data_IF_430883199030
#
_entry.id   IF_430883199030
#
_cell.length_a   1.000
_cell.length_b   1.000
_cell.length_c   1.000
_cell.angle_alpha   90.00
_cell.angle_beta   90.00
_cell.angle_gamma   90.00
#
_symmetry.space_group_name_H-M   'P 1'
#
loop_
_entity.id
_entity.type
_entity.pdbx_description
1 polymer ?
#
# COMPACT_ATOMS: atom_id res chain seq x y z
N UNK A 1 -12.29 -25.47 38.17
CA UNK A 1 -12.62 -24.66 37.30
C UNK A 1 -11.26 -24.84 36.44
N UNK A 2 -11.67 -25.48 34.94
CA UNK A 2 -10.41 -25.65 34.17
C UNK A 2 -10.10 -24.31 33.38
N UNK A 3 -8.90 -24.05 33.88
CA UNK A 3 -8.18 -22.67 33.81
C UNK A 3 -7.38 -23.25 32.34
N UNK A 4 -8.22 -22.89 30.72
CA UNK A 4 -7.96 -23.28 29.41
C UNK A 4 -6.79 -22.28 29.24
N UNK A 5 -5.57 -22.48 28.96
CA UNK A 5 -5.01 -22.14 28.74
C UNK A 5 -5.12 -21.54 27.30
N UNK A 6 -4.58 -19.94 27.07
CA UNK A 6 -4.59 -19.65 25.37
C UNK A 6 -3.71 -20.68 24.38
N UNK A 7 -4.36 -20.85 23.57
CA UNK A 7 -3.82 -22.19 22.56
C UNK A 7 -2.58 -20.88 21.83
N UNK A 8 -1.52 -20.96 21.72
CA UNK A 8 -0.43 -19.73 20.55
C UNK A 8 -1.00 -19.71 19.48
N UNK A 9 -1.87 -20.91 19.11
CA UNK A 9 -2.52 -20.63 17.47
C UNK A 9 -4.01 -19.94 17.37
N UNK A 10 -4.44 -19.11 18.94
CA UNK A 10 -5.95 -18.16 18.41
C UNK A 10 -5.28 -17.09 18.30
N UNK A 11 -4.23 -17.21 17.84
CA UNK A 11 -3.62 -15.97 16.83
C UNK A 11 -2.91 -16.27 15.84
N UNK A 12 -4.22 -17.12 15.08
CA UNK A 12 -3.51 -17.22 13.76
C UNK A 12 -3.05 -15.99 12.87
N UNK A 13 -2.28 -15.47 12.39
CA UNK A 13 -1.81 -15.07 11.06
C UNK A 13 -2.95 -15.37 9.95
N UNK A 14 -4.25 -14.88 9.75
CA UNK A 14 -5.17 -15.38 8.11
C UNK A 14 -4.34 -15.38 6.89
N UNK A 15 -3.07 -15.86 7.19
CA UNK A 15 -2.39 -16.06 6.46
C UNK A 15 -2.27 -16.30 4.65
N UNK A 16 -4.06 -16.57 4.11
CA UNK A 16 -4.09 -16.24 2.87
C UNK A 16 -5.72 -15.90 2.92
N UNK A 17 -5.52 -14.34 2.11
CA UNK A 17 -6.56 -13.62 1.69
C UNK A 17 -5.98 -12.84 0.57
N UNK A 18 -4.83 -12.85 0.06
CA UNK A 18 -4.82 -11.59 -1.09
C UNK A 18 -5.91 -12.43 -2.09
N UNK A 19 -6.67 -11.11 -1.87
CA UNK A 19 -8.08 -10.41 -2.94
C UNK A 19 -7.60 -9.70 -3.88
N UNK A 20 -6.89 -9.23 -3.61
CA UNK A 20 -6.31 -7.85 -4.37
C UNK A 20 -5.05 -8.18 -5.65
N UNK A 21 -4.90 -8.30 -6.79
CA UNK A 21 -4.09 -8.39 -7.84
C UNK A 21 -2.95 -7.32 -7.34
N UNK A 22 -2.03 -7.75 -7.41
CA UNK A 22 -0.55 -6.69 -7.20
C UNK A 22 -0.58 -5.76 -5.86
N UNK A 23 -0.99 -6.78 -4.88
CA UNK A 23 -0.60 -6.79 -3.50
C UNK A 23 0.04 -7.87 -2.89
N UNK A 24 0.98 -7.76 -2.30
CA UNK A 24 1.17 -9.18 -1.71
C UNK A 24 2.14 -8.44 -0.28
N UNK A 25 1.09 -9.35 0.65
CA UNK A 25 1.65 -9.46 2.08
C UNK A 25 2.75 -9.56 2.97
N UNK A 26 3.16 -10.74 2.43
CA UNK A 26 4.46 -10.46 2.77
C UNK A 26 5.39 -9.85 2.60
N UNK A 27 5.51 -9.46 0.99
CA UNK A 27 6.42 -7.84 0.85
C UNK A 27 6.03 -6.91 2.01
N UNK A 28 5.07 -6.91 1.91
CA UNK A 28 4.22 -5.43 2.88
C UNK A 28 4.98 -5.74 4.24
N UNK A 29 4.26 -6.74 4.90
CA UNK A 29 4.79 -6.81 6.28
C UNK A 29 6.41 -6.92 6.71
N UNK A 30 6.80 -7.36 5.71
CA UNK A 30 8.44 -7.49 5.39
C UNK A 30 9.16 -6.07 5.64
N UNK A 31 8.64 -5.42 4.65
CA UNK A 31 9.00 -3.83 4.25
C UNK A 31 8.32 -2.59 5.49
N UNK A 32 7.49 -3.18 5.95
CA UNK A 32 6.66 -2.05 7.14
C UNK A 32 6.34 -2.66 8.35
N UNK A 33 7.51 -2.71 9.08
CA UNK A 33 7.84 -3.30 10.56
C UNK A 33 6.31 -2.73 11.40
N UNK A 34 6.13 -1.53 11.07
CA UNK A 34 5.17 -1.13 12.10
C UNK A 34 3.83 -1.54 11.90
N UNK A 35 3.51 -1.85 10.64
CA UNK A 35 2.25 -2.50 10.40
C UNK A 35 2.37 -3.74 11.02
N UNK A 36 3.19 -4.70 11.25
CA UNK A 36 3.59 -5.76 11.25
C UNK A 36 3.41 -5.89 12.82
N UNK A 37 4.37 -5.01 13.96
CA UNK A 37 3.93 -4.95 15.05
C UNK A 37 2.77 -4.46 15.40
N UNK A 38 2.03 -3.69 15.16
CA UNK A 38 0.52 -3.10 15.29
C UNK A 38 -0.21 -4.52 15.20
N UNK A 39 0.06 -5.84 14.71
CA UNK A 39 -0.95 -6.89 14.35
C UNK A 39 -1.34 -6.58 13.20
N UNK A 40 -2.35 -5.23 12.26
CA UNK A 40 -2.85 -5.12 11.57
C UNK A 40 -2.89 -5.97 10.79
N UNK A 41 -4.11 -6.14 9.98
CA UNK A 41 -4.59 -6.80 8.83
C UNK A 41 -3.36 -5.92 7.36
N UNK A 42 -2.62 -6.32 6.55
CA UNK A 42 -1.79 -5.50 5.79
C UNK A 42 -2.51 -5.16 4.44
N UNK A 43 -3.72 -5.85 4.11
CA UNK A 43 -4.13 -5.27 2.84
C UNK A 43 -5.19 -4.01 3.01
N UNK A 44 -5.83 -4.42 4.38
CA UNK A 44 -6.38 -3.46 4.97
C UNK A 44 -5.89 -2.50 5.25
N UNK A 45 -4.83 -2.05 5.98
CA UNK A 45 -3.86 -1.11 6.47
C UNK A 45 -3.81 -0.96 5.16
N UNK A 46 -3.24 -0.96 3.89
CA UNK A 46 -2.97 -0.43 2.72
C UNK A 46 -3.89 0.15 2.04
N UNK A 47 -5.36 -0.40 1.83
CA UNK A 47 -6.29 0.31 1.40
C UNK A 47 -7.03 1.63 1.67
N UNK A 48 -6.81 1.60 3.20
CA UNK A 48 -7.41 2.45 3.78
C UNK A 48 -6.05 3.53 4.45
N UNK A 49 -4.80 3.44 4.51
CA UNK A 49 -3.73 4.06 4.98
C UNK A 49 -2.60 4.19 4.21
N UNK A 50 -2.34 2.71 4.12
CA UNK A 50 -0.73 2.82 3.33
C UNK A 50 -0.43 3.44 1.84
N UNK A 51 -1.51 3.43 1.49
CA UNK A 51 -1.26 4.09 -0.13
C UNK A 51 -1.16 5.66 0.58
N UNK A 52 -1.76 6.32 1.11
CA UNK A 52 -1.62 7.90 1.53
C UNK A 52 -0.40 8.10 1.91
N UNK A 53 0.07 7.32 2.86
CA UNK A 53 1.40 7.33 3.13
C UNK A 53 2.52 7.16 2.67
N UNK A 54 2.83 6.47 1.22
CA UNK A 54 3.33 6.46 -0.05
C UNK A 54 3.71 4.97 0.04
N UNK A 55 3.71 3.98 0.80
CA UNK A 55 3.92 2.66 1.30
C UNK A 55 3.64 2.05 -0.36
N UNK A 56 4.31 1.15 -1.16
CA UNK A 56 4.11 -0.03 -1.84
C UNK A 56 3.56 -1.01 -1.41
N UNK A 57 2.37 -1.54 -1.99
CA UNK A 57 1.26 -2.74 -1.76
C UNK A 57 2.43 -4.08 -2.46
N UNK A 58 3.60 -3.76 -3.38
CA UNK A 58 4.65 -5.09 -3.43
C UNK A 58 5.72 -4.82 -4.14
N UNK A 59 6.20 -5.84 -4.81
CA UNK A 59 7.99 -5.66 -5.28
C UNK A 59 7.74 -4.41 -6.77
N UNK A 60 6.39 -4.86 -7.01
CA UNK A 60 6.33 -4.67 -9.20
C UNK A 60 5.62 -3.17 -8.53
N UNK A 61 4.74 -2.75 -7.87
CA UNK A 61 4.19 -1.43 -7.92
C UNK A 61 4.46 -0.58 -7.01
N UNK A 62 4.87 0.72 -7.83
CA UNK A 62 5.57 2.01 -6.62
C UNK A 62 3.92 2.71 -7.04
N UNK A 63 3.42 3.12 -5.56
CA UNK A 63 2.45 4.05 -5.31
C UNK A 63 2.67 5.68 -5.77
N UNK A 64 4.22 5.58 -5.53
CA UNK A 64 4.80 7.13 -5.17
C UNK A 64 4.80 7.35 -6.96
N UNK A 65 5.57 6.38 -8.10
CA UNK A 65 5.71 6.71 -9.18
C UNK A 65 4.43 6.51 -9.78
N UNK A 66 3.67 5.77 -9.85
CA UNK A 66 2.15 5.84 -10.25
C UNK A 66 1.63 6.86 -10.07
N UNK A 67 1.01 8.18 -8.70
CA UNK A 67 0.67 8.88 -8.77
C UNK A 67 1.63 10.47 -9.35
N UNK A 68 2.73 10.33 -9.34
CA UNK A 68 3.67 10.85 -9.99
C UNK A 68 3.31 11.22 -11.54
N UNK A 69 3.27 9.82 -12.26
CA UNK A 69 2.95 10.17 -13.88
C UNK A 69 1.40 10.37 -13.68
N UNK A 70 0.50 9.88 -13.09
CA UNK A 70 -0.80 10.08 -13.33
C UNK A 70 -1.51 11.09 -12.45
N UNK A 71 -1.18 12.62 -12.68
CA UNK A 71 -2.07 13.24 -11.25
C UNK A 71 -3.36 13.67 -11.75
N UNK A 72 -3.92 13.28 -12.34
CA UNK A 72 -5.51 13.16 -12.22
C UNK A 72 -5.92 11.90 -11.73
N UNK A 73 -5.39 10.94 -11.13
CA UNK A 73 -5.22 9.57 -10.42
C UNK A 73 -5.14 10.41 -9.24
N UNK A 74 -3.85 11.12 -8.83
CA UNK A 74 -3.42 11.52 -7.52
C UNK A 74 -4.10 12.81 -7.36
N UNK A 75 -4.95 13.70 -7.87
CA UNK A 75 -5.84 14.41 -7.69
C UNK A 75 -7.30 14.46 -7.11
N UNK A 76 -7.90 13.10 -7.94
CA UNK A 76 -8.77 12.20 -7.33
C UNK A 76 -8.92 11.94 -5.93
N UNK A 77 -7.94 11.58 -5.27
CA UNK A 77 -7.47 10.85 -3.89
C UNK A 77 -7.93 9.20 -4.41
N UNK A 78 -7.99 8.85 -5.58
CA UNK A 78 -7.96 7.42 -5.36
C UNK A 78 -7.06 6.26 -5.27
N UNK A 79 -7.19 5.08 -4.35
CA UNK A 79 -6.32 4.18 -3.93
C UNK A 79 -5.25 3.71 -5.88
N UNK A 80 -3.88 4.19 -5.76
CA UNK A 80 -3.72 4.14 -6.98
C UNK A 80 -3.60 2.59 -7.39
N UNK A 81 -3.42 1.31 -6.67
CA UNK A 81 -3.49 -0.01 -6.82
C UNK A 81 -4.43 -0.31 -7.52
N UNK A 82 -6.09 0.28 -7.05
CA UNK A 82 -7.10 -0.28 -6.97
C UNK A 82 -7.61 0.42 -8.56
N UNK A 83 -7.00 1.95 -8.99
CA UNK A 83 -7.34 2.43 -10.06
C UNK A 83 -6.19 1.94 -11.08
N UNK A 84 -5.13 1.49 -10.54
CA UNK A 84 -4.68 0.36 -12.23
C UNK A 84 -5.30 -0.66 -12.37
N UNK A 85 -5.89 -0.95 -11.38
CA UNK A 85 -6.28 -2.52 -11.55
C UNK A 85 -7.57 -2.14 -12.27
N UNK A 86 -8.42 -1.10 -11.70
CA UNK A 86 -9.83 -1.15 -12.55
C UNK A 86 -9.45 -0.71 -14.11
N UNK A 87 -9.08 0.19 -14.26
CA UNK A 87 -8.72 1.22 -15.17
C UNK A 87 -7.19 1.91 -15.93
N UNK A 88 -6.79 1.76 -15.02
CA UNK A 88 -5.24 2.09 -15.44
C UNK A 88 -4.26 0.99 -16.18
N UNK A 89 -4.44 0.00 -15.84
CA UNK A 89 -3.81 -1.01 -16.99
C UNK A 89 -4.37 -0.84 -18.48
N UNK A 90 -5.71 -1.23 -18.07
CA UNK A 90 -6.23 -0.78 -19.59
C UNK A 90 -6.34 0.45 -20.47
N UNK A 91 -5.74 1.83 -19.77
CA UNK A 91 -5.72 2.85 -20.43
C UNK A 91 -4.24 3.19 -20.53
N UNK A 92 -3.32 1.84 -20.35
CA UNK A 92 -1.78 1.96 -20.92
C UNK A 92 -1.40 3.00 -19.79
N UNK A 93 -1.52 3.23 -18.66
CA UNK A 93 -0.66 4.23 -17.56
C UNK A 93 0.21 3.58 -17.48
N UNK A 94 1.54 4.07 -17.19
CA UNK A 94 2.96 4.32 -17.02
C UNK A 94 3.03 4.38 -15.45
N UNK A 95 4.39 4.37 -15.08
CA UNK A 95 4.96 4.66 -13.53
C UNK A 95 4.55 4.02 -12.51
N UNK A 96 3.91 3.00 -12.68
CA UNK A 96 3.78 1.87 -11.92
C UNK A 96 5.22 0.99 -11.35
N UNK A 97 5.75 0.89 -12.09
CA UNK A 97 7.07 0.06 -12.62
C UNK A 97 8.31 -0.03 -11.46
N UNK A 98 8.45 -0.87 -10.54
CA UNK A 98 9.30 -0.67 -9.45
C UNK A 98 10.69 -1.16 -10.43
N UNK A 99 11.82 -0.26 -10.03
CA UNK A 99 13.41 -0.95 -10.74
C UNK A 99 13.62 -1.71 -9.52
N UNK A 100 13.42 -3.03 -10.29
CA UNK A 100 13.88 -4.40 -9.17
C UNK A 100 14.98 -4.24 -8.48
N UNK A 101 16.12 -3.16 -8.72
CA UNK A 101 17.32 -2.53 -7.99
C UNK A 101 17.15 -2.04 -6.77
N UNK A 102 15.75 -1.29 -6.87
CA UNK A 102 15.21 -0.39 -5.88
C UNK A 102 14.86 -0.87 -4.71
N UNK A 103 15.68 -0.44 -3.13
CA UNK A 103 14.91 -0.65 -2.33
C UNK A 103 13.69 -0.37 -2.21
N UNK A 104 12.57 -0.94 -1.06
CA UNK A 104 11.04 -0.56 -1.22
C UNK A 104 11.52 1.14 -0.78
N UNK A 105 10.32 1.96 -1.12
CA UNK A 105 10.63 3.67 -0.64
C UNK A 105 10.55 3.36 1.14
N UNK A 106 11.45 3.70 1.33
CA UNK A 106 11.69 4.31 3.07
C UNK A 106 10.32 5.29 3.26
N UNK A 107 9.60 4.87 3.88
CA UNK A 107 7.97 5.68 4.64
C UNK A 107 8.86 6.88 4.79
N UNK A 108 8.49 8.33 4.05
CA UNK A 108 8.89 9.48 4.66
C UNK A 108 8.47 10.10 5.80
N UNK A 109 9.13 9.83 6.78
CA UNK A 109 8.66 10.42 8.33
C UNK A 109 8.54 12.04 8.45
N UNK A 110 9.06 12.28 7.38
CA UNK A 110 8.84 14.26 7.48
C UNK A 110 8.24 14.94 5.73
N UNK A 111 7.44 13.94 5.30
CA UNK A 111 6.86 14.53 4.45
C UNK A 111 5.18 14.60 5.19
N UNK A 112 4.98 16.51 5.29
CA UNK A 112 3.77 16.76 4.98
C UNK A 112 3.04 15.60 4.17
N UNK A 113 2.10 15.43 4.62
CA UNK A 113 0.83 14.56 3.85
C UNK A 113 0.65 15.28 2.61
N UNK A 114 1.41 14.77 1.74
CA UNK A 114 1.64 15.73 0.68
C UNK A 114 0.24 16.26 0.45
N UNK A 115 0.59 17.86 0.24
CA UNK A 115 0.10 19.05 0.53
C UNK A 115 -0.58 18.59 -0.97
N UNK A 116 -1.65 18.33 -0.88
CA UNK A 116 -3.18 17.94 -2.14
C UNK A 116 -2.44 19.33 -3.13
N UNK A 117 -1.95 19.66 -3.53
CA UNK A 117 -1.09 21.10 -4.39
C UNK A 117 -2.80 21.35 -5.01
N UNK A 118 -2.78 22.68 -3.95
CA UNK A 118 -4.19 23.35 -4.21
C UNK A 118 -4.18 23.93 -6.15
N UNK A 119 -4.96 23.64 -6.54
CA UNK A 119 -4.40 24.14 -8.12
C UNK A 119 -4.38 25.81 -8.14
N UNK A 120 -3.51 26.45 -8.87
CA UNK A 120 -3.53 27.56 -8.61
C UNK A 120 -5.38 27.89 -9.14
N UNK A 121 -5.43 28.55 -8.11
CA UNK A 121 -7.14 29.15 -8.91
C UNK A 121 -6.47 30.46 -9.87
N UNK A 122 -7.33 30.48 -11.13
CA UNK A 122 -7.03 31.43 -11.89
C UNK A 122 -7.96 33.31 -11.38
#
# INVERSE_FOLDING_TARGET
MKLRLPNPFDRRPSLIRTLLPGFDSIYYLFWYPDVRAAGQDPLRHYLHQGWKEGRDPSAGFSTAGYLAANPDVAASGHNPLVHFINSGFAEGRTGYLKDPAAPAPRPNHTAEPMKLLAAPSA
#
